data_IF_525005321793
#
_entry.id   IF_525005321793
#
_cell.length_a   1.000
_cell.length_b   1.000
_cell.length_c   1.000
_cell.angle_alpha   90.00
_cell.angle_beta   90.00
_cell.angle_gamma   90.00
#
_symmetry.space_group_name_H-M   'P 1'
#
loop_
_entity.id
_entity.type
_entity.pdbx_description
1 polymer ?
#
# COMPACT_ATOMS: atom_id res chain seq x y z
N UNK A 1 4.57 -5.70 -10.66
CA UNK A 1 4.10 -6.87 -9.86
C UNK A 1 2.78 -5.90 -9.46
N UNK A 2 2.03 -6.84 -8.91
CA UNK A 2 0.91 -6.47 -7.99
C UNK A 2 0.50 -7.10 -6.43
N UNK A 3 0.43 -6.67 -5.42
CA UNK A 3 0.02 -6.71 -4.04
C UNK A 3 -1.20 -6.24 -3.90
N UNK A 4 -1.62 -7.93 -3.03
CA UNK A 4 -2.92 -7.41 -2.38
C UNK A 4 -2.67 -6.75 -0.56
N UNK A 5 -3.02 -5.31 -0.65
CA UNK A 5 -2.63 -5.26 1.35
C UNK A 5 -4.24 -5.22 1.79
N UNK A 6 -4.23 -5.59 2.90
CA UNK A 6 -5.49 -5.83 3.71
C UNK A 6 -5.82 -4.34 4.34
N UNK A 7 -7.26 -4.11 4.27
CA UNK A 7 -7.44 -2.85 4.82
C UNK A 7 -7.85 -2.73 6.09
N UNK A 8 -7.36 -4.01 6.96
CA UNK A 8 -7.46 -4.64 8.61
C UNK A 8 -6.46 -5.47 8.80
N UNK A 9 -5.58 -4.90 9.94
CA UNK A 9 -5.09 -6.05 10.67
C UNK A 9 -4.94 -6.19 11.93
N UNK A 10 -4.87 -6.77 12.99
CA UNK A 10 -4.82 -7.30 14.12
C UNK A 10 -3.95 -6.21 14.75
N UNK A 11 -4.67 -5.72 16.11
CA UNK A 11 -3.61 -4.98 16.86
C UNK A 11 -3.52 -5.60 17.93
N UNK A 12 -4.74 -6.29 18.42
CA UNK A 12 -4.95 -7.63 19.47
C UNK A 12 -5.55 -9.04 19.15
N UNK A 13 -5.49 -9.90 19.50
CA UNK A 13 -5.77 -11.05 19.12
C UNK A 13 -7.12 -10.93 18.92
N UNK A 14 -7.98 -10.24 19.63
CA UNK A 14 -9.71 -10.12 18.90
C UNK A 14 -9.87 -8.90 18.35
N UNK A 15 -9.27 -7.77 18.24
CA UNK A 15 -9.61 -6.70 17.73
C UNK A 15 -9.02 -5.95 16.72
N UNK A 16 -9.53 -6.14 15.59
CA UNK A 16 -8.86 -5.33 14.36
C UNK A 16 -8.56 -4.12 14.15
N UNK A 17 -7.76 -3.43 13.87
CA UNK A 17 -6.94 -2.06 13.12
C UNK A 17 -6.91 -1.54 11.71
N UNK A 18 -7.65 -1.00 11.54
CA UNK A 18 -7.94 -0.49 10.13
C UNK A 18 -7.22 0.83 9.81
N UNK A 19 -6.26 0.26 8.66
CA UNK A 19 -5.56 1.06 8.09
C UNK A 19 -5.90 2.23 7.24
N UNK A 20 -5.95 3.74 8.13
CA UNK A 20 -6.24 4.80 8.16
C UNK A 20 -5.76 6.00 8.51
N UNK A 21 -5.91 7.00 8.30
CA UNK A 21 -5.00 8.42 8.79
C UNK A 21 -5.45 8.68 10.05
N UNK A 22 -6.71 8.37 10.58
CA UNK A 22 -7.32 8.78 11.83
C UNK A 22 -7.30 8.06 12.44
N UNK A 23 -7.28 6.71 12.44
CA UNK A 23 -6.70 4.86 13.20
C UNK A 23 -5.27 5.55 13.45
N UNK A 24 -4.67 5.87 12.80
CA UNK A 24 -2.71 5.79 13.27
C UNK A 24 -3.08 6.89 13.76
N UNK A 25 -3.19 8.26 14.03
CA UNK A 25 -3.42 9.36 14.40
C UNK A 25 -3.87 9.12 16.34
N UNK A 26 -4.70 8.24 16.71
CA UNK A 26 -5.32 8.02 17.71
C UNK A 26 -4.75 6.83 18.06
N UNK A 27 -3.81 5.97 17.64
CA UNK A 27 -3.17 4.49 18.50
C UNK A 27 -2.20 5.03 19.09
N UNK A 28 -1.59 4.47 19.87
CA UNK A 28 -1.12 4.67 21.35
C UNK A 28 0.39 4.28 20.06
N UNK A 29 1.68 4.53 20.52
CA UNK A 29 2.98 3.76 19.92
C UNK A 29 2.83 2.87 20.17
N UNK A 30 3.20 1.81 21.19
CA UNK A 30 2.81 0.25 21.32
C UNK A 30 1.75 -0.22 20.38
N UNK A 31 0.94 -0.28 20.36
CA UNK A 31 -0.04 -0.71 19.64
C UNK A 31 -0.01 -0.65 18.01
N UNK A 32 0.90 0.97 17.87
CA UNK A 32 1.06 1.04 16.16
C UNK A 32 2.25 0.23 16.19
N UNK A 33 3.05 -0.28 16.79
CA UNK A 33 4.09 -1.42 16.78
C UNK A 33 3.79 -2.66 16.27
N UNK A 34 2.91 -3.07 17.01
CA UNK A 34 2.46 -4.18 17.20
C UNK A 34 1.15 -4.51 15.45
N UNK A 35 0.79 -3.10 15.42
CA UNK A 35 0.17 -3.02 13.85
C UNK A 35 0.76 -3.58 13.04
N UNK A 36 2.27 -2.50 13.16
CA UNK A 36 3.54 -2.49 11.94
C UNK A 36 3.71 -4.19 12.04
N UNK A 37 4.33 -4.83 12.45
CA UNK A 37 4.67 -6.16 12.96
C UNK A 37 3.25 -7.02 11.94
N UNK A 38 2.35 -7.16 12.65
CA UNK A 38 1.00 -7.91 12.16
C UNK A 38 0.81 -7.82 10.33
N UNK A 39 0.96 -6.60 10.19
CA UNK A 39 0.97 -5.83 8.63
C UNK A 39 2.57 -6.34 7.74
N UNK A 40 3.42 -6.33 8.67
CA UNK A 40 4.46 -6.71 7.82
C UNK A 40 4.03 -8.64 7.92
N UNK A 41 4.17 -9.01 8.33
CA UNK A 41 3.81 -11.08 8.63
C UNK A 41 2.38 -11.23 7.03
N UNK A 42 1.62 -10.21 7.55
CA UNK A 42 0.06 -10.64 6.74
C UNK A 42 0.95 -10.27 5.38
N UNK A 43 1.73 -9.29 4.43
CA UNK A 43 2.70 -9.21 3.13
C UNK A 43 3.34 -9.70 3.19
N UNK A 44 4.16 -10.60 4.25
CA UNK A 44 5.42 -11.28 3.84
C UNK A 44 5.73 -12.21 2.87
N UNK A 45 4.54 -13.06 2.91
CA UNK A 45 4.69 -13.92 1.92
C UNK A 45 4.78 -13.52 0.43
N UNK A 46 3.66 -12.28 -0.08
CA UNK A 46 3.68 -11.59 -0.84
C UNK A 46 5.20 -11.01 -1.52
N UNK A 47 5.69 -10.16 -0.41
CA UNK A 47 6.71 -9.34 -0.70
C UNK A 47 8.13 -10.50 -0.90
N UNK A 48 8.54 -11.60 0.17
CA UNK A 48 9.23 -12.47 -0.28
C UNK A 48 9.55 -12.93 -1.54
N UNK A 49 8.54 -13.40 -2.24
CA UNK A 49 8.30 -14.11 -3.72
C UNK A 49 8.40 -12.67 -4.72
N UNK A 50 8.61 -11.06 -4.24
CA UNK A 50 8.95 -10.48 -5.35
C UNK A 50 10.73 -10.17 -5.63
N UNK A 51 11.10 -9.65 -6.63
CA UNK A 51 12.31 -9.44 -6.59
C UNK A 51 12.74 -8.25 -6.18
N UNK A 52 13.98 -7.76 -5.79
CA UNK A 52 14.52 -7.05 -5.41
C UNK A 52 14.49 -5.74 -6.05
N UNK A 53 14.14 -4.30 -5.51
CA UNK A 53 14.05 -3.46 -6.47
C UNK A 53 15.14 -1.92 -6.37
N UNK A 54 15.37 -1.71 -7.63
CA UNK A 54 16.24 -0.82 -7.90
C UNK A 54 15.78 0.60 -7.34
N UNK A 55 14.50 1.16 -7.99
CA UNK A 55 14.21 2.26 -8.49
C UNK A 55 12.57 2.05 -9.02
N UNK A 56 11.71 2.12 -8.22
CA UNK A 56 10.18 2.29 -8.55
C UNK A 56 9.72 3.08 -8.06
N UNK A 57 8.05 3.30 -9.01
CA UNK A 57 7.02 3.95 -8.72
C UNK A 57 5.74 2.91 -8.01
N UNK A 58 4.86 3.59 -6.76
CA UNK A 58 4.17 2.79 -6.70
C UNK A 58 2.62 3.47 -6.69
N UNK A 59 1.86 2.71 -6.95
CA UNK A 59 0.52 2.91 -7.25
C UNK A 59 -0.41 2.24 -6.55
N UNK A 60 -1.15 3.22 -5.72
CA UNK A 60 -2.02 2.53 -4.34
C UNK A 60 -3.45 2.65 -4.93
N UNK A 61 -4.32 1.50 -5.07
CA UNK A 61 -5.41 1.23 -5.77
C UNK A 61 -6.90 1.49 -4.11
N UNK A 62 -7.18 2.10 -4.10
CA UNK A 62 -8.32 1.75 -3.47
C UNK A 62 -9.66 1.10 -3.70
N UNK A 63 -10.44 -0.21 -2.80
CA UNK A 63 -11.49 -0.55 -3.66
C UNK A 63 -11.96 -1.53 -1.86
N UNK A 64 -12.83 -0.14 -1.51
CA UNK A 64 -14.18 -0.43 -0.56
C UNK A 64 -15.12 -1.24 -0.31
N UNK A 65 -15.81 -1.75 0.41
CA UNK A 65 -16.31 -2.46 0.64
C UNK A 65 -17.84 -2.35 0.22
N UNK A 66 -17.80 -0.82 0.10
CA UNK A 66 -19.27 -0.17 0.03
C UNK A 66 -18.96 1.08 -0.25
N UNK A 67 -20.06 2.14 -0.38
CA UNK A 67 -20.41 3.18 -1.16
C UNK A 67 -20.27 4.42 0.05
N UNK A 68 -19.86 4.05 1.02
CA UNK A 68 -19.55 5.17 2.21
C UNK A 68 -18.72 6.30 1.91
N UNK A 69 -18.42 7.04 1.54
CA UNK A 69 -17.60 8.48 1.56
C UNK A 69 -16.34 8.34 2.52
N UNK A 70 -15.26 8.23 1.55
CA UNK A 70 -13.68 8.60 2.28
C UNK A 70 -12.53 9.46 1.30
N UNK A 71 -11.52 9.48 2.17
CA UNK A 71 -10.15 10.28 1.38
C UNK A 71 -9.50 9.24 0.82
N UNK A 72 -9.33 9.27 -0.48
CA UNK A 72 -8.40 8.13 -0.91
C UNK A 72 -7.17 8.49 -0.19
N UNK A 73 -6.44 9.60 0.07
CA UNK A 73 -5.40 9.74 0.86
C UNK A 73 -5.32 9.95 1.78
N UNK A 74 -6.32 9.32 2.96
CA UNK A 74 -6.59 9.21 4.42
C UNK A 74 -6.30 7.51 4.55
N UNK A 75 -6.39 6.67 3.23
CA UNK A 75 -6.59 5.55 3.19
C UNK A 75 -4.83 5.12 2.66
N UNK A 76 -4.54 5.55 1.95
CA UNK A 76 -3.75 4.93 0.79
C UNK A 76 -2.43 5.53 1.74
N UNK A 77 -2.54 6.42 2.58
CA UNK A 77 -0.93 7.00 3.37
C UNK A 77 -0.65 6.01 3.89
N UNK A 78 -1.27 5.18 4.29
CA UNK A 78 -1.27 4.39 6.07
C UNK A 78 -0.59 3.15 5.44
N UNK A 79 -1.24 2.85 4.11
CA UNK A 79 -0.83 1.47 3.40
C UNK A 79 0.35 1.75 2.62
N UNK A 80 0.88 3.09 2.43
CA UNK A 80 2.31 3.52 1.68
C UNK A 80 3.24 3.08 2.86
N UNK A 81 2.92 3.78 3.84
CA UNK A 81 4.10 3.78 5.22
C UNK A 81 4.14 2.39 5.43
N UNK A 82 3.18 1.48 6.00
CA UNK A 82 3.53 0.47 6.18
C UNK A 82 3.71 -0.87 5.09
N UNK A 83 3.81 -0.76 3.94
CA UNK A 83 4.32 -1.43 2.74
C UNK A 83 5.40 -1.06 2.42
N UNK A 84 6.04 0.60 2.51
CA UNK A 84 7.37 0.80 2.23
C UNK A 84 8.42 0.20 3.30
N UNK A 85 8.08 0.50 4.05
CA UNK A 85 8.41 0.47 5.66
C UNK A 85 9.06 -1.11 5.30
N UNK A 86 8.04 -2.39 5.21
CA UNK A 86 8.25 -4.21 4.98
C UNK A 86 9.27 -4.35 3.75
N UNK A 87 8.91 -3.61 2.57
CA UNK A 87 10.06 -3.56 1.52
C UNK A 87 11.57 -3.63 2.03
N UNK A 88 11.84 -2.48 2.64
CA UNK A 88 12.83 -1.97 3.26
C UNK A 88 13.35 -3.21 3.96
N UNK A 89 12.67 -3.52 5.13
CA UNK A 89 12.57 -4.71 6.26
C UNK A 89 12.99 -5.81 5.82
N UNK A 90 12.34 -6.57 4.50
CA UNK A 90 12.68 -7.67 3.97
C UNK A 90 13.17 -7.52 2.79
N UNK A 91 13.87 -6.48 3.02
CA UNK A 91 15.47 -6.81 2.22
C UNK A 91 15.17 -6.46 0.63
N UNK A 92 14.19 -5.81 0.13
CA UNK A 92 13.07 -5.56 -1.39
C UNK A 92 13.94 -4.49 -1.86
N UNK A 93 14.04 -3.08 -0.68
CA UNK A 93 14.51 -2.03 -1.21
C UNK A 93 15.86 -1.53 -0.27
N UNK A 94 16.45 -0.67 -0.58
CA UNK A 94 17.62 -0.55 -0.06
C UNK A 94 17.19 0.82 1.33
N UNK A 95 16.13 1.79 0.79
CA UNK A 95 15.45 2.92 1.90
C UNK A 95 13.99 3.39 1.08
N UNK A 96 13.07 3.86 1.17
CA UNK A 96 12.14 4.21 1.15
C UNK A 96 12.16 5.88 0.64
N UNK A 97 13.06 6.42 0.44
CA UNK A 97 13.06 7.75 0.10
C UNK A 97 13.22 7.92 -1.05
N UNK A 98 13.15 9.19 -1.95
CA UNK A 98 13.29 9.73 -3.01
C UNK A 98 13.93 9.16 -4.24
N UNK A 99 15.03 8.56 -3.71
CA UNK A 99 15.91 8.12 -4.56
C UNK A 99 15.75 6.32 -4.57
N UNK A 100 14.95 5.81 -4.34
CA UNK A 100 14.75 4.41 -4.50
C UNK A 100 12.78 4.29 -4.81
N UNK A 101 12.02 5.41 -4.61
CA UNK A 101 10.79 5.72 -5.08
C UNK A 101 10.49 7.29 -5.30
N UNK A 102 10.33 7.62 -6.17
CA UNK A 102 10.69 9.09 -6.60
C UNK A 102 8.66 9.42 -7.44
N UNK A 103 8.69 8.18 -7.21
CA UNK A 103 7.08 8.53 -7.54
C UNK A 103 5.45 7.48 -6.72
N UNK A 104 4.84 8.46 -6.16
CA UNK A 104 3.59 7.86 -5.61
C UNK A 104 2.62 7.90 -6.25
N UNK A 105 1.22 7.21 -6.28
CA UNK A 105 0.26 7.63 -6.88
C UNK A 105 -0.88 6.83 -6.28
N UNK A 106 -2.05 7.59 -5.49
CA UNK A 106 -2.82 7.38 -5.27
C UNK A 106 -4.07 7.23 -5.96
N UNK A 107 -5.44 5.98 -6.08
CA UNK A 107 -6.40 6.63 -6.73
C UNK A 107 -7.62 5.56 -5.96
N UNK A 108 -8.51 6.09 -6.44
CA UNK A 108 -9.92 4.79 -6.23
C UNK A 108 -10.47 4.07 -7.42
N UNK A 109 -10.49 2.71 -7.20
CA UNK A 109 -10.27 1.76 -7.74
C UNK A 109 -12.07 1.33 -8.04
N UNK A 110 -12.52 1.44 -7.48
CA UNK A 110 -14.02 0.87 -7.25
C UNK A 110 -14.95 0.39 -5.99
N UNK A 111 -15.91 0.10 -6.21
CA UNK A 111 -16.44 -0.67 -4.62
C UNK A 111 -16.20 -2.44 -4.68
N UNK A 112 -15.84 -3.18 -3.79
CA UNK A 112 -15.20 -4.62 -4.14
C UNK A 112 -16.12 -5.23 -2.58
N UNK A 113 -17.03 -5.86 -2.19
CA UNK A 113 -17.65 -5.93 -1.17
C UNK A 113 -17.09 -7.43 -0.87
N UNK A 114 -16.61 -7.97 -2.10
CA UNK A 114 -16.32 -9.49 -1.80
C UNK A 114 -14.84 -9.39 -1.50
N UNK A 115 -13.83 -8.74 -2.14
CA UNK A 115 -12.58 -8.96 -1.63
C UNK A 115 -12.14 -7.04 -1.38
N UNK A 116 -12.22 -6.33 -0.04
CA UNK A 116 -12.09 -5.12 -0.03
C UNK A 116 -10.19 -5.17 0.25
N UNK A 117 -10.40 -4.19 -0.28
CA UNK A 117 -8.32 -4.07 -0.09
C UNK A 117 -7.92 -2.88 -0.70
N UNK A 118 -6.31 -2.30 -0.56
CA UNK A 118 -5.45 -1.38 -1.62
C UNK A 118 -4.60 -2.49 -2.33
N UNK A 119 -4.53 -2.46 -3.81
CA UNK A 119 -4.02 -2.81 -4.69
C UNK A 119 -2.46 -2.19 -4.50
N UNK A 120 -1.29 -2.52 -4.34
CA UNK A 120 -0.02 -1.60 -4.78
C UNK A 120 0.36 -2.25 -5.97
N UNK A 121 0.57 -1.75 -6.67
CA UNK A 121 1.87 -1.84 -8.07
C UNK A 121 2.79 -1.04 -8.24
N UNK A 122 3.82 -2.21 -8.46
CA UNK A 122 5.48 -1.36 -8.33
C UNK A 122 5.21 -1.96 -9.70
N UNK A 123 6.11 -0.46 -10.14
CA UNK A 123 6.24 0.14 -11.74
C UNK A 123 7.91 0.10 -11.51
N UNK A 124 8.72 -0.29 -12.07
CA UNK A 124 10.03 0.06 -12.54
C UNK A 124 10.21 1.58 -13.05
N UNK A 125 10.99 2.54 -12.53
CA UNK A 125 11.23 3.46 -12.67
C UNK A 125 12.18 3.91 -14.03
N UNK A 126 11.91 3.82 -15.02
CA UNK A 126 12.65 3.91 -16.17
C UNK A 126 11.32 4.10 -17.16
N UNK A 127 12.05 4.50 -18.44
CA UNK A 127 11.30 4.71 -19.63
C UNK A 127 9.81 3.70 -20.19
N UNK A 128 9.99 2.34 -19.95
CA UNK A 128 8.59 1.74 -20.37
C UNK A 128 8.11 2.02 -19.10
N UNK A 129 8.76 1.69 -18.02
CA UNK A 129 7.50 2.16 -16.39
C UNK A 129 7.07 3.04 -16.65
N UNK A 130 7.37 4.14 -16.76
CA UNK A 130 6.77 5.62 -17.10
C UNK A 130 5.79 5.64 -18.12
N UNK A 131 5.63 4.95 -19.27
CA UNK A 131 5.18 4.67 -20.64
C UNK A 131 3.91 4.36 -19.74
N UNK A 132 4.23 3.14 -19.11
CA UNK A 132 3.14 2.06 -18.81
C UNK A 132 2.14 2.72 -17.29
N UNK A 133 2.57 3.85 -16.69
CA UNK A 133 1.77 4.64 -15.76
C UNK A 133 0.81 5.43 -16.78
N UNK A 134 1.72 6.30 -17.50
CA UNK A 134 0.58 6.96 -18.52
C UNK A 134 -0.55 6.48 -19.17
N UNK A 135 -0.18 4.84 -19.23
CA UNK A 135 -1.44 4.46 -20.20
C UNK A 135 -2.38 3.93 -18.80
N UNK A 136 -1.90 3.73 -17.52
CA UNK A 136 -2.90 3.38 -16.78
C UNK A 136 -3.59 4.34 -16.27
N UNK A 137 -3.10 5.61 -16.11
CA UNK A 137 -3.80 7.11 -16.15
C UNK A 137 -4.61 7.54 -17.28
N UNK A 138 -4.20 7.40 -18.11
CA UNK A 138 -5.12 7.60 -19.38
C UNK A 138 -6.36 6.91 -19.26
N UNK A 139 -6.14 5.69 -18.71
CA UNK A 139 -7.14 4.43 -19.33
C UNK A 139 -8.41 5.01 -18.11
N UNK A 140 -8.04 5.52 -16.68
CA UNK A 140 -8.87 6.09 -15.73
C UNK A 140 -10.07 7.38 -16.66
N UNK A 141 -9.77 8.26 -17.77
CA UNK A 141 -10.30 9.28 -18.19
C UNK A 141 -11.77 8.20 -18.93
N UNK A 142 -11.75 7.00 -19.42
CA UNK A 142 -12.50 6.36 -20.30
C UNK A 142 -13.77 6.14 -19.64
#
# INVERSE_FOLDING_TARGET
>A
MIYNSPLKVLATKLKGWILNLNQYRNTHFRTLNTVKINYKLAMSEQINHSPSYNRVACIYTVYPKDKRSFDVGNVCCIHQKFFEDALVELGKLPDDNYNYIPLTIYRFGGIDPINPRVDIETVNFDKEGVEKICNILYNMIK
#
